data_IF_137010835281
#
_entry.id   IF_137010835281
#
_cell.length_a   1.000
_cell.length_b   1.000
_cell.length_c   1.000
_cell.angle_alpha   90.00
_cell.angle_beta   90.00
_cell.angle_gamma   90.00
#
_symmetry.space_group_name_H-M   'P 1'
#
loop_
_entity.id
_entity.type
_entity.pdbx_description
1 polymer ?
#
# COMPACT_ATOMS: atom_id res chain seq x y z
N UNK A 1 15.28 -22.36 32.09
CA UNK A 1 16.35 -22.35 31.20
C UNK A 1 16.23 -23.13 30.08
N UNK A 2 16.25 -22.80 29.06
CA UNK A 2 16.02 -22.98 27.48
C UNK A 2 17.48 -23.88 27.31
N UNK A 3 17.99 -24.92 26.89
CA UNK A 3 19.12 -25.57 25.93
C UNK A 3 19.51 -24.40 24.89
N UNK A 4 20.18 -23.67 24.76
CA UNK A 4 20.62 -23.25 23.12
C UNK A 4 20.78 -24.00 22.35
N UNK A 5 21.09 -25.52 22.05
CA UNK A 5 21.29 -26.48 21.31
C UNK A 5 20.16 -27.11 20.83
N UNK A 6 18.89 -26.82 21.57
CA UNK A 6 17.34 -27.06 22.28
C UNK A 6 16.92 -26.56 21.01
N UNK A 7 16.88 -25.05 21.43
CA UNK A 7 16.14 -23.98 20.85
C UNK A 7 17.07 -22.48 20.61
N UNK A 8 17.83 -22.29 20.22
CA UNK A 8 18.22 -21.25 20.26
C UNK A 8 17.86 -19.66 20.35
N UNK A 9 16.62 -19.75 19.55
CA UNK A 9 16.01 -18.71 18.91
C UNK A 9 15.10 -18.12 20.96
N UNK A 10 14.52 -19.46 21.52
CA UNK A 10 13.73 -19.34 22.50
C UNK A 10 15.03 -18.62 23.68
N UNK A 11 15.70 -19.42 23.91
CA UNK A 11 17.04 -19.50 24.79
C UNK A 11 17.21 -18.21 24.89
N UNK A 12 17.82 -17.36 23.71
CA UNK A 12 18.25 -15.86 23.47
C UNK A 12 17.04 -15.03 23.64
N UNK A 13 15.78 -14.92 23.27
CA UNK A 13 14.77 -14.04 23.62
C UNK A 13 13.81 -14.23 24.67
N UNK A 14 13.90 -15.56 25.40
CA UNK A 14 12.97 -15.93 26.06
C UNK A 14 12.49 -14.68 27.09
N UNK A 15 13.18 -13.84 27.75
CA UNK A 15 12.70 -12.78 27.98
C UNK A 15 12.06 -11.42 27.35
N UNK A 16 12.33 -11.49 26.34
CA UNK A 16 11.62 -10.26 25.29
C UNK A 16 10.31 -10.93 25.27
N UNK A 17 10.53 -12.58 24.52
CA UNK A 17 9.16 -12.93 24.00
C UNK A 17 8.23 -12.81 25.44
N UNK A 18 8.08 -13.17 26.58
CA UNK A 18 7.27 -13.24 28.03
C UNK A 18 6.72 -11.58 28.15
N UNK A 19 7.22 -10.16 27.21
CA UNK A 19 6.55 -9.41 27.41
C UNK A 19 6.30 -8.43 25.98
N UNK A 20 6.96 -9.44 24.73
CA UNK A 20 6.98 -9.16 23.43
C UNK A 20 4.97 -9.04 23.37
N UNK A 21 4.72 -7.19 23.00
CA UNK A 21 3.16 -7.26 22.49
C UNK A 21 3.37 -6.90 21.17
N UNK A 22 2.02 -7.47 20.53
CA UNK A 22 1.93 -6.98 19.04
C UNK A 22 0.84 -6.15 19.23
N UNK A 23 1.11 -4.38 18.61
CA UNK A 23 0.38 -2.91 19.22
C UNK A 23 -1.06 -4.00 17.99
N UNK A 24 -1.99 -2.88 18.33
CA UNK A 24 -3.56 -3.29 17.86
C UNK A 24 -3.19 -2.61 16.76
N UNK A 25 -2.68 -1.93 15.68
CA UNK A 25 -2.58 -1.29 14.88
C UNK A 25 -1.26 -2.45 14.05
N UNK A 26 -0.57 -3.26 14.33
CA UNK A 26 0.34 -3.91 13.52
C UNK A 26 0.21 -5.85 13.72
N UNK A 27 0.78 -5.93 12.48
CA UNK A 27 0.82 -7.43 12.36
C UNK A 27 1.57 -8.57 12.82
N UNK A 28 2.61 -7.47 12.93
CA UNK A 28 3.88 -8.26 14.25
C UNK A 28 4.13 -7.35 15.17
N UNK A 29 5.25 -7.62 16.10
CA UNK A 29 6.84 -7.20 16.62
C UNK A 29 8.00 -7.54 16.57
N UNK A 30 9.17 -6.76 17.10
CA UNK A 30 10.05 -7.21 16.63
C UNK A 30 10.94 -6.40 16.93
N UNK A 31 12.79 -6.38 16.25
CA UNK A 31 13.65 -5.45 16.26
C UNK A 31 13.31 -4.59 15.28
N UNK A 32 13.12 -5.54 14.15
CA UNK A 32 12.84 -4.57 12.85
C UNK A 32 11.64 -3.54 12.86
N UNK A 33 10.39 -3.72 13.71
CA UNK A 33 9.15 -2.99 13.82
C UNK A 33 9.40 -1.67 14.48
N UNK A 34 10.78 -2.02 15.56
CA UNK A 34 10.86 -1.23 16.29
C UNK A 34 11.13 0.02 15.58
N UNK A 35 13.11 -0.69 15.19
CA UNK A 35 13.73 0.54 14.05
C UNK A 35 12.96 0.95 12.47
N UNK A 36 12.22 0.74 12.04
CA UNK A 36 10.52 1.09 11.40
C UNK A 36 10.10 2.12 11.92
N UNK A 37 9.34 1.63 13.18
CA UNK A 37 8.69 3.10 13.78
C UNK A 37 9.32 4.36 14.07
N UNK A 38 10.58 4.09 15.04
CA UNK A 38 11.56 4.42 15.64
C UNK A 38 11.89 5.85 13.96
N UNK A 39 12.54 5.44 13.16
CA UNK A 39 12.50 6.08 11.61
C UNK A 39 11.07 6.62 11.42
N UNK A 40 10.10 5.97 11.27
CA UNK A 40 8.81 7.07 10.63
C UNK A 40 8.24 8.04 12.06
N UNK A 41 9.13 7.75 12.87
CA UNK A 41 8.11 9.10 14.18
C UNK A 41 9.53 10.21 13.76
N UNK A 42 10.51 9.81 13.45
CA UNK A 42 11.88 10.87 13.07
C UNK A 42 11.68 11.92 11.86
N UNK A 43 10.91 10.86 10.93
CA UNK A 43 10.45 11.67 9.42
C UNK A 43 9.40 12.56 9.67
N UNK A 44 8.60 12.04 10.01
CA UNK A 44 6.65 12.64 10.84
C UNK A 44 7.18 13.88 11.52
N UNK A 45 8.35 13.88 12.63
CA UNK A 45 8.95 15.16 13.19
C UNK A 45 9.67 16.05 12.24
N UNK A 46 10.17 15.79 11.14
CA UNK A 46 11.70 16.06 10.49
C UNK A 46 10.43 16.99 9.19
N UNK A 47 9.22 16.08 9.04
CA UNK A 47 8.93 16.82 7.94
C UNK A 47 7.47 17.95 8.88
N UNK A 48 6.91 17.80 9.79
CA UNK A 48 6.56 18.33 10.68
C UNK A 48 6.62 19.62 10.60
N UNK A 49 8.16 19.88 11.34
CA UNK A 49 9.15 21.53 12.02
C UNK A 49 9.04 21.64 10.53
N UNK A 50 9.93 21.19 9.42
CA UNK A 50 10.13 21.68 8.03
C UNK A 50 8.61 22.16 7.50
N UNK A 51 7.53 21.91 7.66
CA UNK A 51 5.98 22.38 7.55
C UNK A 51 5.74 23.34 8.30
N UNK A 52 5.78 23.59 8.95
CA UNK A 52 5.61 24.54 10.48
C UNK A 52 7.23 25.62 10.52
N UNK A 53 7.99 25.52 9.32
CA UNK A 53 9.05 26.74 9.32
C UNK A 53 9.86 26.94 10.78
N UNK A 54 9.99 25.47 11.71
CA UNK A 54 11.09 25.44 12.80
C UNK A 54 12.46 24.47 12.23
N UNK A 55 12.42 23.88 10.88
CA UNK A 55 13.67 23.72 10.31
C UNK A 55 13.93 24.41 9.02
N UNK A 56 14.66 24.19 8.38
CA UNK A 56 15.38 24.91 6.77
C UNK A 56 14.53 23.71 6.32
N UNK A 57 14.32 24.08 4.78
CA UNK A 57 14.04 22.97 3.67
C UNK A 57 15.51 22.94 3.02
N UNK A 58 16.02 21.90 2.58
CA UNK A 58 17.39 22.17 2.21
C UNK A 58 17.67 22.00 0.35
N UNK A 59 15.81 21.54 -0.20
CA UNK A 59 16.07 21.70 -1.50
C UNK A 59 14.61 21.62 -2.26
N UNK A 60 14.33 21.98 -3.46
CA UNK A 60 13.29 21.66 -4.19
C UNK A 60 12.64 20.34 -4.40
N UNK A 61 13.03 19.03 -4.06
CA UNK A 61 12.77 17.42 -3.68
C UNK A 61 11.99 17.75 -2.54
N UNK A 62 12.87 18.67 -1.59
CA UNK A 62 12.61 18.05 -0.18
C UNK A 62 11.33 19.04 0.34
N UNK A 63 11.04 20.17 -0.29
CA UNK A 63 9.52 21.22 -0.45
C UNK A 63 8.78 20.32 -0.85
N UNK A 64 8.55 19.74 -2.33
CA UNK A 64 7.60 18.76 -2.61
C UNK A 64 7.17 18.13 -1.63
N UNK A 65 8.30 17.42 -0.63
CA UNK A 65 8.05 16.02 0.51
C UNK A 65 7.07 16.82 1.29
N UNK A 66 7.46 18.08 1.51
CA UNK A 66 6.67 18.20 2.73
C UNK A 66 5.34 19.22 2.08
N UNK A 67 5.15 19.99 0.89
CA UNK A 67 3.90 19.82 0.90
C UNK A 67 3.18 18.48 0.46
N UNK A 68 3.64 17.61 0.01
CA UNK A 68 2.79 16.02 0.34
C UNK A 68 2.44 15.97 1.52
N UNK A 69 3.22 15.99 2.58
CA UNK A 69 2.93 15.91 4.25
C UNK A 69 1.70 16.51 4.19
N UNK A 70 2.27 17.89 3.82
CA UNK A 70 1.15 19.08 4.15
C UNK A 70 -0.30 18.34 3.71
N UNK A 71 -0.19 17.95 2.30
CA UNK A 71 -1.65 17.16 1.73
C UNK A 71 -2.44 16.16 2.90
N UNK A 72 -1.08 15.53 3.01
CA UNK A 72 -1.89 13.83 3.41
C UNK A 72 -1.92 14.20 5.30
N UNK A 73 -1.58 15.03 5.68
CA UNK A 73 -1.59 15.24 6.85
C UNK A 73 -2.58 16.49 7.63
N UNK A 74 -3.75 16.93 6.57
CA UNK A 74 -4.59 17.78 6.47
C UNK A 74 -5.95 16.99 6.67
N UNK A 75 -6.17 16.23 7.67
CA UNK A 75 -7.43 15.67 8.25
C UNK A 75 -8.80 16.18 8.19
N UNK A 76 -8.64 17.96 8.58
CA UNK A 76 -9.85 18.40 8.55
C UNK A 76 -10.39 18.64 6.90
N UNK A 77 -9.72 18.94 5.32
CA UNK A 77 -9.43 18.74 4.38
C UNK A 77 -10.17 17.16 4.06
N UNK A 78 -9.61 16.53 4.34
CA UNK A 78 -10.14 14.94 3.84
C UNK A 78 -11.59 14.81 4.25
N UNK A 79 -11.58 14.83 5.51
CA UNK A 79 -12.72 14.94 5.94
C UNK A 79 -14.16 15.44 5.72
N UNK A 80 -13.64 16.90 5.13
CA UNK A 80 -14.95 18.09 3.87
C UNK A 80 -14.74 17.23 2.96
N UNK A 81 -13.94 16.69 2.37
CA UNK A 81 -14.22 16.40 0.93
C UNK A 81 -15.03 14.99 0.64
N UNK A 82 -14.79 14.11 1.97
CA UNK A 82 -15.36 13.01 1.42
C UNK A 82 -14.51 12.04 0.41
N UNK A 83 -15.59 11.60 -0.09
CA UNK A 83 -15.33 10.56 -1.57
C UNK A 83 -15.48 11.43 -3.10
N UNK A 84 -15.73 12.51 -2.95
CA UNK A 84 -15.53 13.82 -3.94
C UNK A 84 -14.56 13.56 -4.84
N UNK A 85 -12.91 13.83 -4.86
CA UNK A 85 -12.26 13.79 -5.49
C UNK A 85 -12.13 12.46 -6.24
N UNK A 86 -12.57 11.46 -6.23
CA UNK A 86 -12.55 10.15 -6.71
C UNK A 86 -13.70 9.68 -7.85
N UNK A 87 -14.94 10.92 -7.47
CA UNK A 87 -16.32 10.77 -8.36
C UNK A 87 -15.85 10.54 -10.00
N UNK A 88 -15.29 11.61 -10.58
CA UNK A 88 -15.08 11.65 -11.84
C UNK A 88 -13.99 9.90 -12.54
N UNK A 89 -13.20 9.96 -11.39
CA UNK A 89 -12.68 8.29 -11.83
C UNK A 89 -13.65 7.08 -11.90
N UNK A 90 -14.60 6.81 -10.67
CA UNK A 90 -15.67 6.38 -10.94
C UNK A 90 -16.35 6.33 -11.94
N UNK A 91 -16.84 7.22 -12.02
CA UNK A 91 -18.33 7.62 -13.34
C UNK A 91 -17.17 7.25 -14.82
N UNK A 92 -15.97 7.62 -14.69
CA UNK A 92 -14.87 7.03 -15.97
C UNK A 92 -15.13 5.41 -16.26
N UNK A 93 -14.71 4.70 -14.98
CA UNK A 93 -14.72 2.99 -14.98
C UNK A 93 -16.36 3.02 -15.22
N UNK A 94 -17.39 3.29 -14.57
CA UNK A 94 -18.67 2.55 -15.16
C UNK A 94 -18.73 3.49 -16.61
N UNK A 95 -18.41 4.08 -17.59
CA UNK A 95 -18.80 4.33 -18.91
C UNK A 95 -17.69 3.12 -19.75
N UNK A 96 -17.11 2.42 -19.16
CA UNK A 96 -16.60 1.05 -19.83
C UNK A 96 -17.03 0.09 -19.85
N UNK A 97 -18.17 -0.35 -20.47
CA UNK A 97 -19.01 -1.36 -20.91
C UNK A 97 -18.93 -2.45 -21.75
N UNK A 98 -17.89 -2.45 -22.26
CA UNK A 98 -17.16 -2.93 -23.12
C UNK A 98 -16.09 -2.79 -23.29
N UNK A 99 -14.99 -4.17 -23.94
CA UNK A 99 -13.76 -4.04 -24.39
C UNK A 99 -13.50 -2.53 -25.44
N UNK A 100 -14.37 -2.77 -26.31
CA UNK A 100 -14.10 -1.89 -27.45
C UNK A 100 -13.54 -0.05 -26.57
N UNK A 101 -14.64 0.10 -25.31
CA UNK A 101 -14.54 1.41 -24.47
C UNK A 101 -13.24 1.45 -24.01
N UNK A 102 -12.51 0.21 -23.04
CA UNK A 102 -11.54 0.33 -22.68
C UNK A 102 -10.12 -0.05 -23.64
N UNK A 103 -10.43 -0.11 -24.63
CA UNK A 103 -9.34 -0.09 -25.61
C UNK A 103 -9.12 1.57 -26.39
N UNK A 104 -10.23 2.39 -26.69
CA UNK A 104 -10.22 4.12 -26.61
C UNK A 104 -9.65 4.51 -25.66
N UNK A 105 -9.64 4.09 -24.51
CA UNK A 105 -9.18 4.73 -23.22
C UNK A 105 -8.25 3.79 -23.05
N UNK A 106 -7.19 3.10 -23.40
CA UNK A 106 -5.93 2.37 -22.97
C UNK A 106 -4.83 2.64 -22.55
N UNK A 107 -4.55 3.99 -23.52
CA UNK A 107 -3.54 4.59 -23.47
C UNK A 107 -3.39 5.67 -22.42
N UNK A 108 -4.33 6.20 -22.15
CA UNK A 108 -4.68 7.22 -21.04
C UNK A 108 -4.96 6.63 -19.40
N UNK A 109 -5.58 5.37 -19.24
CA UNK A 109 -5.94 4.28 -18.41
C UNK A 109 -4.31 4.23 -17.93
N UNK A 110 -3.70 3.67 -18.77
CA UNK A 110 -1.72 3.20 -18.22
C UNK A 110 -0.94 4.41 -18.01
N UNK A 111 -1.19 5.67 -18.72
CA UNK A 111 -0.27 7.12 -18.07
C UNK A 111 -0.70 7.32 -17.05
N UNK A 112 -2.05 7.42 -16.27
CA UNK A 112 -3.18 7.61 -15.56
C UNK A 112 -2.66 6.13 -14.20
N UNK A 113 -2.17 5.21 -14.40
CA UNK A 113 -2.37 4.41 -13.70
C UNK A 113 -3.86 3.87 -12.94
N UNK A 114 -5.03 4.05 -14.18
CA UNK A 114 -6.05 3.58 -13.81
C UNK A 114 -6.34 1.71 -13.84
N UNK A 115 -7.12 0.87 -12.79
CA UNK A 115 -6.86 -0.25 -13.30
C UNK A 115 -6.91 -0.82 -14.53
N UNK A 116 -5.91 -2.31 -14.55
CA UNK A 116 -6.46 -3.31 -15.55
C UNK A 116 -6.29 -4.44 -15.49
N UNK A 117 -6.89 -5.15 -16.32
CA UNK A 117 -6.41 -6.85 -16.37
C UNK A 117 -5.05 -7.48 -16.19
N UNK A 118 -4.46 -6.43 -16.51
CA UNK A 118 -2.97 -6.40 -16.34
C UNK A 118 -1.82 -5.69 -16.12
N UNK A 119 -0.52 -5.78 -15.86
CA UNK A 119 0.16 -4.37 -15.83
C UNK A 119 1.54 -4.64 -16.58
N UNK A 120 1.84 -3.60 -16.68
CA UNK A 120 3.51 -3.23 -17.60
C UNK A 120 4.16 -2.35 -16.53
N UNK A 121 5.45 -3.00 -16.56
CA UNK A 121 6.46 -2.80 -15.74
C UNK A 121 7.89 -2.44 -16.69
N UNK A 122 8.73 -1.71 -16.53
CA UNK A 122 10.45 -1.86 -17.27
C UNK A 122 11.25 -2.35 -16.42
N UNK A 123 11.82 -3.40 -16.77
CA UNK A 123 12.40 -3.57 -15.77
C UNK A 123 14.28 -3.83 -16.58
N UNK A 124 15.19 -4.37 -16.22
CA UNK A 124 16.31 -5.04 -16.70
C UNK A 124 15.56 -6.37 -17.80
N UNK A 125 16.22 -6.26 -18.75
CA UNK A 125 16.49 -7.14 -19.78
C UNK A 125 16.78 -8.73 -19.54
N UNK A 126 16.35 -10.13 -18.63
CA UNK A 126 16.97 -10.95 -18.14
C UNK A 126 18.05 -11.81 -19.43
N UNK A 127 17.80 -11.49 -20.63
CA UNK A 127 18.97 -12.17 -21.56
C UNK A 127 19.80 -10.97 -22.29
N UNK A 128 19.89 -9.88 -21.55
CA UNK A 128 20.80 -8.72 -21.94
C UNK A 128 20.57 -7.53 -21.17
N UNK A 129 21.54 -7.47 -19.74
CA UNK A 129 21.14 -6.96 -18.77
C UNK A 129 21.62 -5.66 -18.60
N UNK A 130 22.31 -5.10 -19.54
CA UNK A 130 22.58 -3.74 -19.86
C UNK A 130 21.25 -2.73 -20.86
N UNK A 131 19.93 -3.32 -21.02
CA UNK A 131 18.97 -2.92 -22.12
C UNK A 131 18.19 -3.28 -20.66
N UNK A 132 16.75 -2.12 -21.24
CA UNK A 132 15.50 -2.58 -20.39
C UNK A 132 14.84 -3.55 -21.64
N UNK A 133 13.69 -3.87 -20.85
CA UNK A 133 12.75 -4.71 -21.48
C UNK A 133 11.19 -4.11 -20.79
N UNK A 134 10.12 -4.21 -21.58
CA UNK A 134 8.76 -4.28 -21.27
C UNK A 134 8.83 -5.56 -20.72
N UNK A 135 7.85 -5.33 -19.73
CA UNK A 135 7.51 -6.92 -19.21
C UNK A 135 5.57 -6.71 -19.01
N UNK A 136 4.92 -7.89 -19.18
CA UNK A 136 3.36 -7.49 -19.41
C UNK A 136 3.47 -8.46 -17.90
N UNK A 137 2.40 -8.16 -16.82
CA UNK A 137 2.08 -9.32 -16.33
C UNK A 137 0.65 -9.24 -15.64
N UNK A 138 0.38 -10.22 -14.96
CA UNK A 138 -1.21 -10.31 -14.77
C UNK A 138 -2.10 -9.44 -13.85
N UNK A 139 -2.88 -9.19 -13.74
CA UNK A 139 -3.82 -8.33 -12.50
C UNK A 139 -3.40 -9.19 -11.26
N UNK A 140 -3.35 -8.54 -10.06
CA UNK A 140 -3.26 -8.84 -8.79
C UNK A 140 -3.83 -9.95 -8.37
N UNK A 141 -3.99 -10.54 -7.53
CA UNK A 141 -5.12 -11.55 -6.67
C UNK A 141 -5.87 -10.94 -5.23
N UNK A 142 -7.48 -10.70 -4.82
CA UNK A 142 -7.30 -10.72 -4.01
C UNK A 142 -7.14 -11.16 -2.97
N UNK A 143 -6.90 -12.55 -2.65
CA UNK A 143 -5.87 -13.22 -1.96
C UNK A 143 -4.34 -13.46 -2.21
N UNK A 144 -3.47 -13.43 -0.63
CA UNK A 144 -1.93 -13.28 -0.77
C UNK A 144 -1.70 -14.03 -2.32
N UNK A 145 -1.76 -15.15 -2.49
CA UNK A 145 -1.50 -16.18 -3.77
C UNK A 145 -2.75 -17.31 -3.76
N UNK A 146 -2.27 -17.69 -4.80
CA UNK A 146 -3.19 -18.49 -5.56
C UNK A 146 -3.68 -20.06 -4.96
N UNK A 147 -3.08 -20.59 -3.57
CA UNK A 147 -2.70 -21.53 -3.17
C UNK A 147 -3.81 -21.16 -2.03
N UNK A 148 -4.28 -20.00 -1.78
CA UNK A 148 -5.46 -19.88 -0.95
C UNK A 148 -7.27 -20.13 -1.42
N UNK A 149 -7.58 -20.24 -2.68
CA UNK A 149 -7.81 -20.01 -3.32
C UNK A 149 -8.85 -21.51 -3.14
N UNK A 150 -8.78 -22.21 -2.76
CA UNK A 150 -8.95 -23.84 -2.86
C UNK A 150 -9.43 -24.34 -1.31
N UNK A 151 -9.41 -23.29 -0.33
CA UNK A 151 -8.98 -23.56 1.35
C UNK A 151 -10.24 -22.87 1.52
N UNK A 152 -10.75 -23.51 2.76
CA UNK A 152 -11.68 -22.85 3.41
C UNK A 152 -11.30 -21.48 4.00
N UNK A 153 -9.93 -21.27 4.49
CA UNK A 153 -9.54 -19.81 5.20
C UNK A 153 -9.56 -18.78 3.70
N UNK A 154 -9.17 -19.67 3.04
CA UNK A 154 -9.41 -18.46 1.89
C UNK A 154 -10.93 -17.82 1.16
N UNK A 155 -11.79 -18.97 1.25
CA UNK A 155 -13.36 -18.48 1.51
C UNK A 155 -13.84 -17.65 2.81
N UNK A 156 -13.24 -17.78 3.43
CA UNK A 156 -13.13 -16.75 5.03
C UNK A 156 -12.94 -15.59 4.59
N UNK A 157 -11.76 -15.02 4.22
CA UNK A 157 -10.60 -13.92 3.79
C UNK A 157 -11.58 -13.53 2.40
N UNK A 158 -12.11 -14.25 1.78
CA UNK A 158 -13.32 -13.76 0.13
C UNK A 158 -14.14 -12.94 1.13
N UNK A 159 -14.73 -13.44 2.14
CA UNK A 159 -16.18 -12.72 2.86
C UNK A 159 -15.72 -11.79 3.48
N UNK A 160 -14.74 -11.92 4.03
CA UNK A 160 -13.84 -10.31 4.96
C UNK A 160 -13.92 -8.97 3.86
N UNK A 161 -13.15 -9.53 2.52
CA UNK A 161 -12.74 -8.72 1.69
C UNK A 161 -14.45 -8.07 1.03
N UNK A 162 -15.40 -8.90 0.87
CA UNK A 162 -16.68 -8.51 0.32
C UNK A 162 -17.55 -8.25 0.70
N UNK A 163 -17.27 -7.94 2.09
CA UNK A 163 -18.34 -7.43 3.67
C UNK A 163 -17.73 -5.91 3.83
N UNK A 164 -16.51 -5.66 3.35
CA UNK A 164 -15.91 -4.24 3.25
C UNK A 164 -15.84 -3.90 2.28
N UNK A 165 -16.30 -3.88 0.93
CA UNK A 165 -15.94 -3.43 0.02
C UNK A 165 -17.67 -3.02 -0.39
N UNK A 166 -18.71 -3.90 -0.05
CA UNK A 166 -20.16 -3.92 -0.54
C UNK A 166 -20.38 -1.69 -0.09
N UNK A 167 -20.38 -1.72 0.72
CA UNK A 167 -20.20 -0.57 1.58
C UNK A 167 -20.08 0.95 0.73
N UNK A 168 -18.71 0.48 0.73
CA UNK A 168 -17.69 1.31 -0.20
C UNK A 168 -18.45 1.43 -1.47
N UNK A 169 -18.78 0.28 -2.33
CA UNK A 169 -19.33 1.05 -3.56
C UNK A 169 -20.81 1.40 -3.62
N UNK A 170 -21.67 0.71 -2.75
CA UNK A 170 -22.68 1.17 -2.62
C UNK A 170 -23.21 2.77 -1.86
N UNK A 171 -21.95 3.14 -0.95
CA UNK A 171 -21.84 4.66 -0.88
C UNK A 171 -21.36 5.74 -1.52
N UNK A 172 -21.10 5.13 -2.84
CA UNK A 172 -20.43 5.59 -4.13
C UNK A 172 -21.19 5.56 -5.71
N UNK A 173 -22.18 4.80 -5.21
CA UNK A 173 -23.24 4.10 -6.89
C UNK A 173 -22.58 3.48 -7.31
N UNK A 174 -21.75 2.62 -7.35
CA UNK A 174 -21.10 1.28 -7.55
C UNK A 174 -21.99 0.34 -7.24
#
# INVERSE_FOLDING_TARGET
MINLKDDFYEAINENWLKTAEIPADKPATGSFQNLAENIEKLLMKELKDMSLGNADIPDSKMKEAVSFYRLANDYDKREALQATPIKDLLDRIQEVTNFSDLNQQLASWLQEGLPLPFDFFVDANMKHTQEHALYLVPASLILPDKTYYDTQQGEELLQVFFRHGRPFTKANGL
#
